data_IF_727407083390
#
_entry.id   IF_727407083390
#
_cell.length_a   1.000
_cell.length_b   1.000
_cell.length_c   1.000
_cell.angle_alpha   90.00
_cell.angle_beta   90.00
_cell.angle_gamma   90.00
#
_symmetry.space_group_name_H-M   'P 1'
#
loop_
_entity.id
_entity.type
_entity.pdbx_description
1 polymer ?
#
# COMPACT_ATOMS: atom_id res chain seq x y z
N UNK A 1 -3.31 8.37 16.35
CA UNK A 1 -3.99 6.95 15.84
C UNK A 1 -2.69 6.07 16.07
N UNK A 2 -3.13 4.84 15.84
CA UNK A 2 -2.21 3.57 16.79
C UNK A 2 -2.44 2.91 15.29
N UNK A 3 -1.54 2.56 14.45
CA UNK A 3 -1.73 1.25 13.66
C UNK A 3 -0.84 0.46 13.67
N UNK A 4 -0.55 -0.71 13.58
CA UNK A 4 0.86 -2.04 13.65
C UNK A 4 0.34 -2.71 11.77
N UNK A 5 -0.43 -2.12 11.36
CA UNK A 5 -0.08 -2.61 9.86
C UNK A 5 -0.18 -1.28 9.00
N UNK A 6 0.74 -0.82 7.87
CA UNK A 6 0.16 0.26 6.68
C UNK A 6 -0.92 0.22 6.39
N UNK A 7 -1.50 1.86 6.43
CA UNK A 7 -2.99 2.14 6.17
C UNK A 7 -2.91 1.62 4.78
N UNK A 8 -1.94 1.51 3.68
CA UNK A 8 -2.29 0.71 2.36
C UNK A 8 -1.12 -0.08 2.45
N UNK A 9 -1.29 -0.91 1.07
CA UNK A 9 -0.17 -1.51 0.75
C UNK A 9 0.76 -1.42 0.63
N UNK A 10 1.66 -2.22 0.94
CA UNK A 10 3.23 -1.76 0.91
C UNK A 10 3.70 -2.88 0.41
N UNK A 11 4.87 -3.97 -0.34
CA UNK A 11 5.75 -4.85 -0.44
C UNK A 11 6.99 -4.36 0.71
N UNK A 12 7.06 -5.22 1.33
CA UNK A 12 7.98 -5.48 2.44
C UNK A 12 7.71 -4.51 3.69
N UNK A 13 6.66 -4.74 4.02
CA UNK A 13 6.01 -4.37 5.46
C UNK A 13 6.68 -5.09 6.52
N UNK A 14 7.00 -4.17 7.27
CA UNK A 14 7.51 -5.10 8.44
C UNK A 14 7.05 -5.47 9.35
N UNK A 15 5.56 -5.53 9.43
CA UNK A 15 4.81 -5.86 10.51
C UNK A 15 4.77 -7.14 11.54
N UNK A 16 5.83 -7.77 11.31
CA UNK A 16 6.31 -9.25 11.64
C UNK A 16 7.51 -8.90 12.52
N UNK A 17 8.28 -7.84 12.00
CA UNK A 17 9.26 -7.38 13.04
C UNK A 17 8.92 -5.73 14.07
N UNK A 18 8.09 -5.29 14.00
CA UNK A 18 7.60 -4.04 14.24
C UNK A 18 7.71 -4.61 15.88
N UNK A 19 7.09 -5.73 16.61
CA UNK A 19 7.20 -5.92 17.88
C UNK A 19 8.11 -5.98 18.68
N UNK A 20 8.98 -7.21 18.18
CA UNK A 20 10.78 -7.02 18.05
C UNK A 20 11.39 -5.66 18.23
N UNK A 21 10.98 -4.73 17.22
CA UNK A 21 11.60 -3.45 17.23
C UNK A 21 11.65 -2.65 18.21
N UNK A 22 9.83 -2.24 18.43
CA UNK A 22 9.77 -1.86 19.87
C UNK A 22 10.27 -2.21 20.92
N UNK A 23 10.34 -3.25 21.43
CA UNK A 23 11.39 -3.54 22.57
C UNK A 23 12.75 -3.60 22.25
N UNK A 24 12.97 -3.29 21.16
CA UNK A 24 14.29 -2.96 20.94
C UNK A 24 14.75 -2.04 21.82
N UNK A 25 13.50 -0.54 21.09
CA UNK A 25 13.92 0.70 20.84
C UNK A 25 13.91 1.17 22.46
N UNK A 26 13.22 0.51 22.56
CA UNK A 26 12.51 1.05 24.44
C UNK A 26 13.58 0.60 25.39
N UNK A 27 14.88 -0.28 24.94
CA UNK A 27 15.73 -0.58 26.28
C UNK A 27 17.02 0.61 25.98
N UNK A 28 16.97 0.92 24.63
CA UNK A 28 17.93 2.23 24.41
C UNK A 28 18.20 3.38 25.24
N UNK A 29 19.12 3.73 25.62
CA UNK A 29 18.82 5.16 26.41
C UNK A 29 19.97 5.30 26.33
N UNK A 30 20.14 7.11 26.07
CA UNK A 30 21.04 8.54 25.82
C UNK A 30 21.03 8.20 24.23
N UNK A 31 19.92 7.87 24.18
CA UNK A 31 19.63 8.51 22.44
C UNK A 31 18.28 9.61 22.43
N UNK A 32 18.57 10.39 21.34
CA UNK A 32 17.80 11.40 21.27
C UNK A 32 16.64 11.33 20.17
N UNK A 33 16.97 10.74 19.22
CA UNK A 33 17.04 10.84 17.37
C UNK A 33 16.72 9.26 16.87
N UNK A 34 16.00 9.17 16.44
CA UNK A 34 15.70 7.72 15.48
C UNK A 34 15.61 8.08 14.15
N UNK A 35 16.69 7.37 13.03
CA UNK A 35 16.42 8.08 11.72
C UNK A 35 16.64 6.07 10.81
N UNK A 36 14.93 6.81 10.58
CA UNK A 36 14.30 5.31 9.40
C UNK A 36 14.41 5.42 7.95
N UNK A 37 16.01 5.22 7.87
CA UNK A 37 16.65 5.81 6.04
C UNK A 37 15.47 4.83 5.37
N UNK A 38 14.99 3.61 5.23
CA UNK A 38 14.65 2.31 4.84
C UNK A 38 12.87 2.59 5.16
N UNK A 39 12.50 3.93 5.30
CA UNK A 39 11.30 3.96 5.76
C UNK A 39 10.27 3.55 5.20
N UNK A 40 9.98 3.48 3.94
CA UNK A 40 8.85 2.87 3.14
C UNK A 40 7.49 3.22 3.64
N UNK A 41 6.58 2.54 4.14
CA UNK A 41 5.67 2.71 4.83
C UNK A 41 5.70 3.27 6.02
N UNK A 42 6.57 4.37 6.20
CA UNK A 42 6.84 4.41 7.55
C UNK A 42 6.52 4.10 9.16
N UNK A 43 6.34 2.51 9.09
CA UNK A 43 5.55 1.63 9.94
C UNK A 43 6.36 1.81 10.83
N UNK A 44 7.71 1.79 11.10
CA UNK A 44 9.23 1.21 11.85
C UNK A 44 9.26 2.56 12.29
N UNK A 45 9.35 3.99 11.76
CA UNK A 45 9.03 5.20 12.40
C UNK A 45 7.99 5.68 13.25
N UNK A 46 6.99 5.35 13.02
CA UNK A 46 5.30 5.16 13.90
C UNK A 46 5.84 4.27 15.22
N UNK A 47 5.82 2.75 14.79
CA UNK A 47 6.70 2.00 15.94
C UNK A 47 7.32 2.67 16.87
N UNK A 48 8.15 3.25 16.62
CA UNK A 48 9.49 3.79 17.27
C UNK A 48 9.01 4.83 17.87
N UNK A 49 7.86 5.94 17.55
CA UNK A 49 7.30 6.91 18.40
C UNK A 49 6.65 6.39 19.02
N UNK A 50 5.54 5.48 19.04
CA UNK A 50 4.62 4.74 19.68
C UNK A 50 5.53 4.94 20.94
N UNK A 51 6.38 3.81 20.95
CA UNK A 51 7.09 2.88 22.36
C UNK A 51 8.20 4.29 22.50
N UNK A 52 8.54 5.34 22.23
CA UNK A 52 9.54 6.38 22.81
C UNK A 52 8.59 7.78 22.06
N UNK A 53 8.13 8.69 22.55
CA UNK A 53 7.44 9.44 22.53
C UNK A 53 8.60 10.58 22.55
N UNK A 54 8.94 10.54 23.13
CA UNK A 54 10.15 11.30 23.74
C UNK A 54 11.44 11.77 22.68
N UNK A 55 11.70 10.55 21.86
CA UNK A 55 12.41 10.65 20.78
C UNK A 55 12.11 11.35 19.45
N UNK A 56 12.88 11.87 18.54
CA UNK A 56 12.59 12.58 17.21
C UNK A 56 12.96 11.69 16.79
N UNK A 57 12.03 11.38 15.91
CA UNK A 57 11.39 10.07 14.93
C UNK A 57 12.22 10.78 13.22
N UNK A 58 12.95 10.53 12.61
CA UNK A 58 13.14 11.33 11.14
C UNK A 58 13.06 10.16 10.40
N UNK A 59 11.93 9.99 9.56
CA UNK A 59 11.22 9.07 8.61
C UNK A 59 12.00 9.69 6.57
N UNK A 60 12.46 8.71 6.43
CA UNK A 60 13.10 8.89 4.68
C UNK A 60 11.97 8.48 3.93
N UNK A 61 11.01 9.28 3.83
CA UNK A 61 9.97 8.83 2.63
C UNK A 61 10.52 8.51 0.98
N UNK A 62 11.51 7.88 0.80
CA UNK A 62 11.81 7.80 -0.36
C UNK A 62 10.66 7.42 -1.82
N UNK A 63 10.15 6.53 -1.05
CA UNK A 63 8.69 6.14 -2.20
C UNK A 63 7.70 6.67 -1.69
N UNK A 64 7.34 8.15 -1.29
CA UNK A 64 6.64 9.49 -1.54
C UNK A 64 5.25 8.87 -0.88
N UNK A 65 5.57 7.98 0.47
CA UNK A 65 4.70 7.40 0.76
C UNK A 65 3.34 8.48 1.14
N UNK A 66 3.72 9.15 1.90
CA UNK A 66 2.66 10.55 2.02
C UNK A 66 1.97 10.95 1.18
N UNK A 67 2.39 11.09 -0.16
CA UNK A 67 1.41 11.18 -1.05
C UNK A 67 0.63 10.23 -1.84
N UNK A 68 1.08 9.22 -1.60
CA UNK A 68 -0.22 7.99 -1.53
C UNK A 68 -1.33 8.37 -0.33
N UNK A 69 -1.07 8.41 0.55
CA UNK A 69 -1.54 8.57 1.50
C UNK A 69 -2.64 9.87 1.68
N UNK A 70 -2.37 11.03 1.38
CA UNK A 70 -3.16 11.76 0.68
C UNK A 70 -4.08 11.41 -0.33
N UNK A 71 -3.74 10.58 -1.22
CA UNK A 71 -4.70 10.17 -2.45
C UNK A 71 -5.19 8.83 -2.28
N UNK A 72 -5.53 8.76 -1.04
CA UNK A 72 -6.67 7.53 -0.62
C UNK A 72 -7.91 8.08 -1.11
N UNK A 73 -8.84 9.15 -0.84
CA UNK A 73 -10.19 9.57 -1.09
C UNK A 73 -9.84 9.04 -2.45
N UNK A 74 -9.70 9.84 -3.62
CA UNK A 74 -9.05 9.76 -4.86
C UNK A 74 -9.51 8.05 -5.16
N UNK A 75 -8.35 7.59 -4.92
CA UNK A 75 -7.98 6.04 -4.99
C UNK A 75 -9.10 5.21 -4.80
N UNK A 76 -9.99 5.47 -3.54
CA UNK A 76 -11.15 4.94 -2.98
C UNK A 76 -12.33 5.33 -4.30
N UNK A 77 -12.43 6.17 -5.05
CA UNK A 77 -13.33 6.99 -5.85
C UNK A 77 -13.22 6.06 -7.16
N UNK A 78 -11.77 6.07 -7.32
CA UNK A 78 -11.98 5.15 -8.84
C UNK A 78 -12.01 3.65 -8.54
N UNK A 79 -11.63 2.78 -7.90
CA UNK A 79 -11.83 1.62 -7.14
C UNK A 79 -13.51 1.56 -6.91
N UNK A 80 -14.20 2.20 -6.62
CA UNK A 80 -15.59 2.12 -6.69
C UNK A 80 -16.39 2.04 -7.30
N UNK A 81 -16.06 2.55 -8.82
CA UNK A 81 -16.42 2.78 -10.26
C UNK A 81 -15.66 1.69 -11.07
N UNK A 82 -14.37 0.80 -10.95
CA UNK A 82 -14.42 -0.58 -11.12
C UNK A 82 -14.83 -1.55 -10.22
N UNK A 83 -15.24 -1.68 -8.91
CA UNK A 83 -15.87 -2.29 -8.45
C UNK A 83 -17.51 -2.33 -8.88
N UNK A 84 -18.13 -1.11 -9.32
CA UNK A 84 -19.70 -1.03 -10.34
C UNK A 84 -19.35 -1.57 -11.62
N UNK A 85 -18.23 -1.50 -12.07
CA UNK A 85 -18.34 -2.23 -13.56
C UNK A 85 -17.91 -3.97 -13.14
N UNK A 86 -17.31 -4.70 -12.18
CA UNK A 86 -17.20 -5.30 -11.82
C UNK A 86 -18.05 -6.32 -10.73
N UNK A 87 -19.09 -5.46 -10.79
CA UNK A 87 -20.22 -6.27 -9.69
C UNK A 87 -20.84 -7.65 -10.12
N UNK A 88 -21.24 -7.95 -10.96
CA UNK A 88 -21.58 -9.37 -11.89
C UNK A 88 -20.46 -10.50 -12.17
N UNK A 89 -19.41 -10.14 -11.84
CA UNK A 89 -18.43 -10.81 -12.34
C UNK A 89 -17.49 -11.22 -10.77
N UNK A 90 -18.05 -12.96 -11.02
CA UNK A 90 -17.71 -14.03 -9.44
C UNK A 90 -16.09 -13.98 -9.43
N UNK A 91 -15.98 -13.93 -8.37
CA UNK A 91 -14.70 -13.83 -7.50
C UNK A 91 -13.81 -15.41 -8.27
N UNK A 92 -12.71 -15.33 -8.29
CA UNK A 92 -11.70 -16.18 -9.03
C UNK A 92 -12.14 -16.52 -10.49
N UNK A 93 -13.01 -15.59 -11.18
CA UNK A 93 -12.96 -15.68 -12.37
C UNK A 93 -12.20 -15.15 -13.14
N UNK A 94 -11.98 -15.02 -14.71
CA UNK A 94 -11.14 -14.23 -15.40
C UNK A 94 -12.37 -13.36 -15.98
N UNK A 95 -12.04 -12.11 -15.91
CA UNK A 95 -12.81 -10.99 -16.18
C UNK A 95 -12.75 -11.01 -17.89
N UNK A 96 -13.93 -10.79 -18.68
CA UNK A 96 -14.18 -10.84 -20.37
C UNK A 96 -13.68 -9.86 -20.52
N UNK A 97 -12.68 -9.78 -21.91
CA UNK A 97 -12.13 -9.24 -22.34
C UNK A 97 -12.84 -7.90 -22.68
N UNK A 98 -13.73 -7.47 -23.15
CA UNK A 98 -14.63 -6.79 -23.07
C UNK A 98 -14.55 -5.60 -22.11
N UNK A 99 -14.74 -6.37 -20.95
CA UNK A 99 -15.44 -5.43 -19.63
C UNK A 99 -13.39 -5.09 -18.85
N UNK A 100 -12.66 -6.20 -19.21
CA UNK A 100 -11.05 -5.68 -18.96
C UNK A 100 -10.44 -4.29 -20.08
N UNK A 101 -11.14 -4.47 -20.68
CA UNK A 101 -10.59 -2.80 -21.89
C UNK A 101 -11.57 -1.94 -21.35
N UNK A 102 -13.00 -2.26 -20.58
CA UNK A 102 -13.55 -0.53 -20.40
C UNK A 102 -13.03 -0.28 -18.63
N UNK A 103 -12.35 -1.35 -18.03
CA UNK A 103 -11.59 -1.05 -17.02
C UNK A 103 -10.49 -0.12 -16.84
N UNK A 104 -9.65 -0.95 -18.25
CA UNK A 104 -8.35 -0.18 -18.16
C UNK A 104 -8.40 1.28 -18.92
N UNK A 105 -9.56 1.43 -19.86
CA UNK A 105 -9.92 2.80 -20.11
C UNK A 105 -10.44 3.60 -19.32
N UNK A 106 -11.50 3.05 -17.70
CA UNK A 106 -11.65 4.03 -16.64
C UNK A 106 -10.45 4.09 -16.09
N UNK A 107 -9.19 3.07 -15.59
CA UNK A 107 -8.30 3.63 -15.18
C UNK A 107 -7.69 4.70 -15.92
N UNK A 108 -7.55 4.70 -17.51
CA UNK A 108 -6.63 5.47 -18.10
C UNK A 108 -7.04 7.10 -17.94
N UNK A 109 -8.34 6.89 -18.17
CA UNK A 109 -9.00 8.20 -18.31
C UNK A 109 -9.36 8.77 -16.58
N UNK A 110 -8.65 8.64 -15.64
CA UNK A 110 -9.06 8.92 -14.11
C UNK A 110 -8.12 10.63 -14.06
N UNK A 111 -9.27 11.51 -14.08
CA UNK A 111 -8.49 12.83 -14.08
C UNK A 111 -8.26 13.24 -12.91
N UNK A 112 -8.24 12.43 -11.79
CA UNK A 112 -7.72 12.52 -9.88
C UNK A 112 -6.96 13.19 -10.31
N UNK A 113 -6.17 13.65 -9.15
CA UNK A 113 -5.25 14.58 -8.39
C UNK A 113 -4.06 13.19 -8.71
N UNK A 114 -4.21 12.20 -8.24
CA UNK A 114 -2.99 11.01 -7.94
C UNK A 114 -3.53 10.15 -9.77
N UNK A 115 -2.76 10.50 -10.95
CA UNK A 115 -3.54 9.77 -11.62
C UNK A 115 -2.51 8.81 -11.85
N UNK A 116 -3.03 7.94 -12.93
CA UNK A 116 -2.17 5.95 -13.05
C UNK A 116 -0.85 6.45 -12.43
N UNK A 117 0.03 7.16 -13.28
CA UNK A 117 1.54 6.81 -12.87
C UNK A 117 2.09 7.05 -11.55
N UNK A 118 1.11 7.38 -10.66
CA UNK A 118 1.83 7.60 -9.10
C UNK A 118 1.48 6.02 -8.26
N UNK A 119 2.48 5.07 -8.99
CA UNK A 119 2.36 3.93 -8.23
C UNK A 119 0.98 2.97 -7.33
N UNK A 120 0.16 4.12 -6.47
CA UNK A 120 -0.94 3.66 -5.74
C UNK A 120 -2.15 2.89 -6.25
N UNK A 121 -2.31 3.64 -7.57
CA UNK A 121 -3.67 3.11 -8.73
C UNK A 121 -3.14 1.16 -8.84
N UNK A 122 -1.76 1.53 -9.70
CA UNK A 122 -1.46 0.20 -9.77
C UNK A 122 -1.18 -0.98 -8.90
N UNK A 123 -0.85 -0.53 -7.52
CA UNK A 123 -0.78 -1.55 -6.78
C UNK A 123 -2.25 -1.61 -5.71
N UNK A 124 -2.89 -1.06 -5.76
CA UNK A 124 -4.40 -1.25 -5.13
C UNK A 124 -4.95 -2.04 -6.55
N UNK A 125 -4.96 -1.60 -7.46
CA UNK A 125 -5.80 -2.48 -8.71
C UNK A 125 -5.06 -3.70 -9.10
N UNK A 126 -3.88 -3.84 -9.08
CA UNK A 126 -3.41 -5.11 -8.82
C UNK A 126 -3.57 -6.13 -7.49
N UNK A 127 -3.82 -5.65 -6.23
CA UNK A 127 -4.51 -6.10 -5.50
C UNK A 127 -5.69 -6.93 -5.20
N UNK A 128 -6.80 -5.80 -5.93
CA UNK A 128 -7.98 -5.93 -6.40
C UNK A 128 -8.39 -7.39 -7.47
N UNK A 129 -7.20 -6.74 -8.38
CA UNK A 129 -7.21 -7.91 -10.29
C UNK A 129 -6.45 -9.12 -9.25
N UNK A 130 -5.71 -8.89 -8.65
CA UNK A 130 -5.17 -10.63 -7.94
C UNK A 130 -6.02 -11.23 -7.01
N UNK A 131 -7.00 -10.35 -6.39
CA UNK A 131 -7.74 -11.24 -5.24
C UNK A 131 -8.70 -11.82 -5.96
N UNK A 132 -9.28 -11.72 -7.26
CA UNK A 132 -9.95 -11.84 -8.49
C UNK A 132 -9.63 -12.74 -9.05
N UNK A 133 -8.30 -13.31 -9.47
CA UNK A 133 -6.96 -13.93 -10.08
C UNK A 133 -6.29 -15.05 -9.28
N UNK A 134 -6.81 -15.23 -8.20
CA UNK A 134 -5.68 -16.35 -7.83
C UNK A 134 -5.72 -17.65 -8.28
N UNK A 135 -5.92 -17.66 -9.61
CA UNK A 135 -5.95 -19.20 -10.25
C UNK A 135 -4.61 -18.96 -11.21
N UNK A 136 -3.85 -17.60 -11.72
CA UNK A 136 -3.05 -17.57 -12.82
C UNK A 136 -1.40 -17.64 -12.41
N UNK A 137 -1.13 -18.47 -11.23
CA UNK A 137 0.14 -18.17 -10.51
C UNK A 137 1.37 -19.11 -10.76
N UNK A 138 0.66 -20.10 -11.46
CA UNK A 138 1.71 -21.39 -11.80
C UNK A 138 2.37 -21.66 -13.36
N UNK A 139 1.62 -20.89 -14.18
CA UNK A 139 2.46 -21.08 -15.88
C UNK A 139 3.09 -20.13 -16.26
N UNK A 140 4.19 -18.70 -15.43
CA UNK A 140 4.85 -17.56 -16.22
C UNK A 140 6.40 -17.52 -15.47
N UNK A 141 6.64 -18.25 -14.50
CA UNK A 141 8.19 -17.92 -14.18
C UNK A 141 9.03 -19.34 -14.60
N UNK A 142 8.55 -19.66 -16.15
CA UNK A 142 9.80 -20.76 -16.99
C UNK A 142 9.75 -20.14 -18.40
N UNK A 143 10.37 -19.16 -18.65
CA UNK A 143 10.77 -18.83 -19.98
C UNK A 143 11.86 -18.34 -20.05
#
# INVERSE_FOLDING_TARGET
MNYTTAPLPFLGQKKDFAGRFSDAISCFTGITTVVDLFGGSGLLAHTAKQARPDLRVIWNDHDDFTTRLRGIHDTNVLLGKIRALLKDTPKGKRVADGLRTEVLATIKNWGGVFGPHHGVVGAVLFHELRLRHRGLREQNVLQ
#
